data_IF_007977584330
#
_entry.id   IF_007977584330
#
_cell.length_a   1.000
_cell.length_b   1.000
_cell.length_c   1.000
_cell.angle_alpha   90.00
_cell.angle_beta   90.00
_cell.angle_gamma   90.00
#
_symmetry.space_group_name_H-M   'P 1'
#
loop_
_entity.id
_entity.type
_entity.pdbx_description
1 polymer ?
#
# COMPACT_ATOMS: atom_id res chain seq x y z
N UNK A 1 15.06 19.95 -53.63
CA UNK A 1 14.90 18.47 -53.58
C UNK A 1 14.85 17.78 -52.38
N UNK A 2 14.17 17.17 -52.07
CA UNK A 2 14.32 16.29 -51.09
C UNK A 2 14.88 15.99 -50.43
N UNK A 3 15.33 15.56 -49.11
CA UNK A 3 16.05 14.84 -48.35
C UNK A 3 15.60 13.08 -48.38
N UNK A 4 16.83 12.44 -48.64
CA UNK A 4 16.62 10.85 -48.26
C UNK A 4 17.37 10.39 -47.28
N UNK A 5 16.90 10.17 -45.62
CA UNK A 5 17.57 9.56 -44.89
C UNK A 5 16.85 8.34 -44.95
N UNK A 6 17.80 7.17 -45.64
CA UNK A 6 17.53 5.62 -45.27
C UNK A 6 18.06 4.96 -43.99
N UNK A 7 16.44 4.72 -43.81
CA UNK A 7 16.14 3.67 -42.71
C UNK A 7 17.64 2.94 -42.19
N UNK A 8 17.95 2.87 -40.59
CA UNK A 8 17.14 1.43 -39.75
C UNK A 8 17.11 1.31 -38.80
N UNK A 9 15.65 2.08 -37.95
CA UNK A 9 15.41 1.45 -36.32
C UNK A 9 14.42 0.70 -36.57
N UNK A 10 14.84 -0.70 -36.22
CA UNK A 10 13.62 -1.52 -36.15
C UNK A 10 13.13 -2.01 -34.69
N UNK A 11 12.62 -1.28 -34.05
CA UNK A 11 11.99 -1.61 -33.09
C UNK A 11 11.46 -3.23 -33.32
N UNK A 12 12.00 -4.37 -32.54
CA UNK A 12 11.30 -5.48 -32.66
C UNK A 12 10.34 -5.56 -31.75
N UNK A 13 8.46 -5.44 -32.78
CA UNK A 13 7.44 -6.01 -32.35
C UNK A 13 7.70 -6.60 -31.29
N UNK A 14 8.10 -6.69 -30.20
CA UNK A 14 7.33 -8.10 -28.97
C UNK A 14 5.64 -7.87 -28.92
N UNK A 15 5.14 -8.45 -29.68
CA UNK A 15 3.58 -8.75 -29.61
C UNK A 15 3.56 -9.98 -28.58
N UNK A 16 3.76 -9.65 -27.33
CA UNK A 16 3.98 -10.59 -26.09
C UNK A 16 1.96 -10.46 -26.01
N UNK A 17 0.82 -11.34 -26.34
CA UNK A 17 0.06 -11.88 -26.13
C UNK A 17 0.02 -12.37 -24.63
N UNK A 18 -0.53 -11.67 -24.07
CA UNK A 18 -0.50 -12.17 -22.05
C UNK A 18 -1.78 -13.26 -22.55
N UNK A 19 -1.68 -14.67 -22.72
CA UNK A 19 -2.74 -15.83 -22.38
C UNK A 19 -3.83 -15.70 -21.10
N UNK A 20 -4.74 -15.42 -21.59
CA UNK A 20 -5.37 -15.00 -19.62
C UNK A 20 -5.25 -16.28 -19.71
N UNK A 21 -4.50 -17.21 -18.31
CA UNK A 21 -4.22 -18.10 -17.00
C UNK A 21 -5.81 -17.83 -17.02
N UNK A 22 -6.71 -18.98 -17.78
CA UNK A 22 -8.32 -19.41 -17.08
C UNK A 22 -8.00 -19.68 -15.16
N UNK A 23 -8.37 -18.85 -14.40
CA UNK A 23 -8.46 -19.21 -13.08
C UNK A 23 -9.18 -20.01 -12.84
N UNK A 24 -9.57 -21.31 -12.96
CA UNK A 24 -10.40 -21.98 -12.77
C UNK A 24 -11.06 -21.75 -11.06
N UNK A 25 -11.99 -20.78 -10.43
CA UNK A 25 -12.55 -20.50 -9.28
C UNK A 25 -13.50 -21.80 -9.20
N UNK A 26 -12.55 -22.89 -8.66
CA UNK A 26 -13.21 -23.90 -7.72
C UNK A 26 -14.31 -23.25 -6.77
N UNK A 27 -15.65 -23.27 -6.92
CA UNK A 27 -16.71 -22.77 -6.06
C UNK A 27 -16.52 -24.33 -4.74
N UNK A 28 -15.99 -24.13 -3.95
CA UNK A 28 -16.25 -24.47 -2.48
C UNK A 28 -17.28 -23.85 -1.54
N UNK A 29 -18.48 -24.60 -2.23
CA UNK A 29 -19.63 -24.27 -1.24
C UNK A 29 -19.57 -24.84 0.07
N UNK A 30 -18.67 -24.66 0.99
CA UNK A 30 -18.81 -24.93 2.48
C UNK A 30 -19.22 -23.89 3.36
N UNK A 31 -19.89 -24.40 4.07
CA UNK A 31 -20.15 -23.44 5.18
C UNK A 31 -19.38 -22.32 5.28
N UNK A 32 -20.39 -20.81 5.56
CA UNK A 32 -19.48 -19.99 6.06
C UNK A 32 -19.57 -19.88 7.60
N UNK A 33 -18.61 -20.56 7.93
CA UNK A 33 -18.02 -20.60 9.78
C UNK A 33 -17.74 -19.30 9.13
N UNK A 34 -17.84 -17.93 10.29
CA UNK A 34 -17.65 -16.94 9.91
C UNK A 34 -16.15 -16.75 10.69
N UNK A 35 -15.02 -16.22 10.04
CA UNK A 35 -13.92 -16.55 10.91
C UNK A 35 -13.87 -15.95 12.13
N UNK A 36 -13.94 -17.21 12.91
CA UNK A 36 -13.93 -16.80 14.26
C UNK A 36 -13.01 -15.74 14.87
N UNK A 37 -13.33 -14.18 15.21
CA UNK A 37 -13.22 -13.37 15.30
C UNK A 37 -12.11 -13.61 16.39
N UNK A 38 -10.68 -14.21 16.30
CA UNK A 38 -9.69 -14.26 16.96
C UNK A 38 -9.45 -12.81 17.57
N UNK A 39 -9.54 -12.44 18.44
CA UNK A 39 -9.06 -11.26 19.37
C UNK A 39 -7.74 -10.79 19.07
N UNK A 40 -7.24 -10.46 17.79
CA UNK A 40 -5.99 -10.22 17.74
C UNK A 40 -5.18 -9.95 19.40
N UNK A 41 -5.06 -10.48 19.96
CA UNK A 41 -4.20 -10.17 21.39
C UNK A 41 -3.16 -9.76 20.99
N UNK A 42 -2.61 -8.32 21.25
CA UNK A 42 -1.60 -7.44 20.61
C UNK A 42 -0.87 -7.68 22.64
N UNK A 43 -0.65 -9.10 22.17
CA UNK A 43 0.56 -9.70 23.13
C UNK A 43 1.72 -8.97 23.35
N UNK A 44 1.21 -7.79 24.43
CA UNK A 44 2.79 -6.89 24.99
C UNK A 44 3.88 -7.78 25.03
N UNK A 45 5.12 -8.06 24.69
CA UNK A 45 6.59 -8.06 25.04
C UNK A 45 7.32 -8.36 23.74
N UNK A 46 7.48 -7.30 23.43
CA UNK A 46 8.81 -7.26 22.38
C UNK A 46 9.33 -5.92 21.98
N UNK A 47 10.84 -5.23 21.88
CA UNK A 47 10.77 -4.34 22.55
C UNK A 47 10.65 -2.86 21.06
N UNK A 48 9.98 -1.52 21.63
CA UNK A 48 9.35 -0.72 20.88
C UNK A 48 8.99 -0.45 19.69
N UNK A 49 9.41 -1.34 18.88
CA UNK A 49 8.93 -1.40 17.27
C UNK A 49 7.55 -1.52 17.27
N UNK A 50 7.19 -0.04 16.70
CA UNK A 50 5.77 0.06 15.69
C UNK A 50 5.34 -1.40 15.18
N UNK A 51 4.09 -1.70 15.36
CA UNK A 51 3.45 -2.62 14.02
C UNK A 51 3.91 -2.31 13.00
N UNK A 52 4.44 -3.23 12.18
CA UNK A 52 4.14 -3.25 10.74
C UNK A 52 3.17 -2.29 10.20
N UNK A 53 1.80 -2.66 10.41
CA UNK A 53 0.62 -2.03 9.60
C UNK A 53 0.54 -0.25 10.39
N UNK A 54 1.13 -0.25 11.55
CA UNK A 54 1.03 1.34 12.06
C UNK A 54 2.37 1.89 11.28
N UNK A 55 3.37 1.41 11.13
CA UNK A 55 4.93 2.15 10.35
C UNK A 55 4.52 2.18 8.81
N UNK A 56 3.90 1.14 8.23
CA UNK A 56 2.72 1.21 7.09
C UNK A 56 2.44 2.85 7.17
N UNK A 57 1.02 2.50 7.82
CA UNK A 57 0.59 3.96 7.58
C UNK A 57 0.89 5.33 8.26
N UNK A 58 2.15 5.42 8.76
CA UNK A 58 2.76 6.29 9.59
C UNK A 58 3.52 7.19 8.06
N UNK A 59 4.63 6.11 7.53
CA UNK A 59 4.90 6.38 6.18
C UNK A 59 3.43 7.11 5.62
N UNK A 60 2.51 6.54 5.01
CA UNK A 60 1.48 7.39 4.41
C UNK A 60 0.72 8.38 4.34
N UNK A 61 0.88 8.78 5.89
CA UNK A 61 0.21 10.06 6.47
C UNK A 61 1.48 10.92 6.25
N UNK A 62 2.52 10.54 6.17
CA UNK A 62 3.84 11.66 6.49
C UNK A 62 3.87 11.99 4.71
N UNK A 63 4.04 10.94 4.02
CA UNK A 63 4.35 11.49 2.44
C UNK A 63 3.05 12.16 2.15
N UNK A 64 1.25 11.81 2.36
CA UNK A 64 1.14 12.80 1.94
C UNK A 64 0.27 13.97 2.41
N UNK A 65 0.76 14.09 3.95
CA UNK A 65 0.84 15.36 4.66
C UNK A 65 2.20 16.73 3.56
N UNK A 66 2.79 15.98 3.62
CA UNK A 66 4.00 16.23 2.91
C UNK A 66 3.72 17.07 1.17
N UNK A 67 2.98 16.09 0.47
CA UNK A 67 2.73 16.27 -0.93
C UNK A 67 1.21 17.04 -0.49
N UNK A 68 0.41 17.47 -0.07
CA UNK A 68 -1.02 17.98 0.09
C UNK A 68 -0.38 19.66 1.21
N UNK A 69 0.66 19.45 1.46
CA UNK A 69 1.12 20.86 2.22
C UNK A 69 0.40 20.74 3.74
N UNK A 70 -0.24 19.95 4.33
CA UNK A 70 -1.02 19.88 6.21
C UNK A 70 0.33 19.24 6.77
N UNK A 71 0.31 20.21 7.19
CA UNK A 71 1.52 20.41 8.36
C UNK A 71 1.27 19.41 9.45
N UNK A 72 0.28 18.76 10.46
CA UNK A 72 -1.15 17.83 10.98
C UNK A 72 -0.49 17.27 10.76
N UNK A 73 -1.22 16.72 9.38
CA UNK A 73 -0.84 15.00 8.74
C UNK A 73 0.46 14.77 8.67
N UNK A 74 1.22 15.33 8.18
CA UNK A 74 2.53 15.19 8.17
C UNK A 74 3.36 14.71 9.98
N UNK A 75 2.91 15.66 10.62
CA UNK A 75 3.55 15.62 12.10
C UNK A 75 2.91 14.10 12.62
N UNK A 76 1.39 13.85 12.48
CA UNK A 76 0.46 12.87 12.93
C UNK A 76 1.36 10.75 12.34
N UNK A 77 1.41 11.47 10.70
CA UNK A 77 2.43 10.34 10.86
C UNK A 77 3.55 9.54 11.45
N UNK A 78 4.04 11.00 11.27
CA UNK A 78 5.58 11.19 12.17
C UNK A 78 5.45 10.76 13.44
N UNK A 79 4.67 10.87 14.45
CA UNK A 79 4.00 9.94 16.01
C UNK A 79 3.99 8.53 15.59
N UNK A 80 3.09 8.73 14.73
CA UNK A 80 2.39 6.70 15.00
C UNK A 80 3.98 6.28 14.34
N UNK A 81 5.17 6.67 13.24
CA UNK A 81 6.30 6.23 12.77
C UNK A 81 7.01 5.91 14.44
N UNK A 82 7.26 6.97 15.41
CA UNK A 82 8.10 7.18 16.53
C UNK A 82 7.03 6.33 17.88
N UNK A 83 6.05 5.59 17.76
CA UNK A 83 4.87 4.90 18.69
C UNK A 83 4.44 5.85 19.83
N UNK A 84 4.65 7.18 19.56
CA UNK A 84 3.93 8.06 20.39
C UNK A 84 2.51 8.19 19.95
N UNK A 85 1.62 7.54 18.73
CA UNK A 85 0.57 7.83 18.57
C UNK A 85 -0.04 6.57 17.74
N UNK A 86 -1.32 6.38 18.17
CA UNK A 86 -2.15 5.18 17.55
C UNK A 86 -2.60 5.57 16.13
N UNK A 87 -2.73 5.07 15.11
CA UNK A 87 -3.69 5.20 13.69
C UNK A 87 -4.80 5.64 14.14
N UNK A 88 -5.41 4.98 15.21
CA UNK A 88 -7.16 5.98 15.98
C UNK A 88 -7.09 6.85 16.46
N UNK A 89 -6.04 7.69 16.35
CA UNK A 89 -6.59 8.97 17.21
C UNK A 89 -5.95 9.78 16.11
N UNK A 90 -7.73 10.33 15.89
CA UNK A 90 -8.05 11.43 14.73
C UNK A 90 -7.68 12.78 15.45
N UNK A 91 -6.97 13.20 14.32
CA UNK A 91 -6.68 14.68 14.39
C UNK A 91 -7.76 15.06 14.72
N UNK A 92 -8.34 15.81 15.70
CA UNK A 92 -9.34 17.14 15.82
C UNK A 92 -8.63 18.08 15.08
N UNK A 93 -9.87 17.53 14.05
CA UNK A 93 -10.02 19.18 13.08
C UNK A 93 -10.80 20.39 13.77
N UNK A 94 -9.85 21.13 14.30
CA UNK A 94 -10.32 22.60 14.87
C UNK A 94 -10.61 23.37 13.75
#
# INVERSE_FOLDING_TARGET
MSSNITDTNTPASFSEEPSPMTTQQQTVQGQRQAPTAVPLQQNAAQPSIVPFKERVIGVAKKTRGTLLGKPELKEHGEKILQGEASIHDEPKSA
#
